data_IF_272647895936
#
_entry.id   IF_272647895936
#
_cell.length_a   1.000
_cell.length_b   1.000
_cell.length_c   1.000
_cell.angle_alpha   90.00
_cell.angle_beta   90.00
_cell.angle_gamma   90.00
#
_symmetry.space_group_name_H-M   'P 1'
#
loop_
_entity.id
_entity.type
_entity.pdbx_description
1 polymer ?
#
# COMPACT_ATOMS: atom_id res chain seq x y z
N UNK A 1 71.37 27.68 -4.33
CA UNK A 1 70.41 27.41 -5.10
C UNK A 1 70.15 26.18 -4.90
N UNK A 2 69.31 25.78 -4.51
CA UNK A 2 68.76 24.40 -4.28
C UNK A 2 66.96 24.13 -4.14
N UNK A 3 66.36 25.44 -4.37
CA UNK A 3 65.20 25.82 -4.30
C UNK A 3 64.14 25.30 -5.66
N UNK A 4 64.78 25.56 -7.07
CA UNK A 4 64.30 25.50 -8.46
C UNK A 4 63.75 24.10 -8.83
N UNK A 5 65.00 23.16 -8.56
CA UNK A 5 64.28 21.74 -8.61
C UNK A 5 63.18 21.20 -8.02
N UNK A 6 63.14 21.39 -7.08
CA UNK A 6 61.49 20.91 -6.59
C UNK A 6 60.43 20.93 -7.34
N UNK A 7 60.67 22.74 -7.49
CA UNK A 7 59.18 23.39 -8.60
C UNK A 7 59.30 22.27 -9.77
N UNK A 8 60.12 22.60 -10.48
CA UNK A 8 60.23 21.32 -11.69
C UNK A 8 60.15 20.52 -11.49
N UNK A 9 60.34 19.18 -10.80
CA UNK A 9 59.99 17.82 -10.20
C UNK A 9 58.49 17.86 -10.22
N UNK A 10 58.07 18.98 -9.65
CA UNK A 10 56.19 19.29 -9.38
C UNK A 10 55.54 19.30 -10.50
N UNK A 11 56.27 20.21 -10.93
CA UNK A 11 55.29 20.51 -12.90
C UNK A 11 55.65 19.32 -13.50
N UNK A 12 56.71 18.68 -13.56
CA UNK A 12 56.81 17.03 -14.19
C UNK A 12 56.04 16.24 -14.11
N UNK A 13 55.60 16.32 -12.62
CA UNK A 13 54.08 15.41 -12.03
C UNK A 13 53.07 15.68 -12.49
N UNK A 14 52.97 16.92 -12.68
CA UNK A 14 51.01 17.42 -12.99
C UNK A 14 51.46 17.29 -14.43
N UNK A 15 52.17 17.65 -15.22
CA UNK A 15 52.04 17.31 -17.07
C UNK A 15 52.12 15.81 -17.01
N UNK A 16 53.14 15.05 -16.04
CA UNK A 16 52.75 13.39 -16.19
C UNK A 16 51.14 13.15 -16.25
N UNK A 17 50.46 13.77 -15.17
CA UNK A 17 49.37 13.19 -15.09
C UNK A 17 48.13 14.20 -15.93
N UNK A 18 48.66 15.31 -16.31
CA UNK A 18 47.91 15.51 -17.59
C UNK A 18 47.89 15.24 -19.09
N UNK A 19 49.17 14.01 -19.14
CA UNK A 19 49.57 13.15 -20.43
C UNK A 19 48.85 11.61 -20.09
N UNK A 20 48.68 11.77 -19.00
CA UNK A 20 48.03 10.26 -18.74
C UNK A 20 46.37 10.70 -19.37
N UNK A 21 45.96 10.82 -20.53
CA UNK A 21 45.12 10.88 -21.61
C UNK A 21 44.02 10.35 -20.85
N UNK A 22 43.43 10.81 -19.28
CA UNK A 22 42.28 10.93 -19.06
C UNK A 22 40.86 11.05 -19.67
N UNK A 23 40.39 9.74 -20.90
CA UNK A 23 39.47 10.09 -21.77
C UNK A 23 38.63 10.18 -20.70
N UNK A 24 37.35 10.80 -20.40
CA UNK A 24 36.35 10.77 -19.62
C UNK A 24 35.81 9.81 -20.53
N UNK A 25 35.45 8.78 -19.52
CA UNK A 25 34.51 7.14 -20.83
C UNK A 25 33.20 7.91 -21.19
N UNK A 26 33.75 7.86 -22.55
CA UNK A 26 32.17 8.11 -22.97
C UNK A 26 31.18 7.65 -22.70
N UNK A 27 30.01 8.56 -21.53
CA UNK A 27 28.93 7.52 -20.57
C UNK A 27 27.94 7.75 -21.14
N UNK A 28 27.89 7.54 -22.84
CA UNK A 28 26.79 6.60 -23.61
C UNK A 28 27.15 5.16 -23.83
N UNK A 29 27.90 4.87 -22.04
CA UNK A 29 27.28 3.12 -22.55
C UNK A 29 26.61 2.43 -22.56
N UNK A 30 25.37 1.48 -23.47
CA UNK A 30 24.31 1.25 -23.10
C UNK A 30 24.16 0.04 -21.90
N UNK A 31 25.19 -0.06 -20.86
CA UNK A 31 25.03 -1.31 -20.07
C UNK A 31 25.02 -0.69 -18.81
N UNK A 32 24.89 0.27 -18.61
CA UNK A 32 25.00 0.83 -16.76
C UNK A 32 23.94 1.01 -16.16
N UNK A 33 23.79 0.29 -15.06
CA UNK A 33 22.32 0.03 -14.42
C UNK A 33 21.42 1.38 -14.23
N UNK A 34 20.33 1.23 -14.19
CA UNK A 34 19.66 2.18 -13.93
C UNK A 34 19.66 2.91 -12.70
N UNK A 35 19.89 2.24 -12.11
CA UNK A 35 20.60 2.90 -10.64
C UNK A 35 22.05 3.66 -10.21
N UNK A 36 22.89 3.48 -11.24
CA UNK A 36 24.27 3.89 -11.40
C UNK A 36 24.02 4.79 -12.44
N UNK A 37 23.37 5.04 -13.40
CA UNK A 37 23.15 6.25 -14.01
C UNK A 37 22.48 7.03 -12.87
N UNK A 38 20.93 7.01 -12.02
CA UNK A 38 20.72 7.97 -11.54
C UNK A 38 21.63 8.23 -10.32
N UNK A 39 22.57 7.89 -9.67
CA UNK A 39 23.99 8.30 -9.05
C UNK A 39 24.86 9.12 -9.46
N UNK A 40 25.13 8.99 -10.73
CA UNK A 40 26.12 9.20 -11.10
C UNK A 40 25.32 10.80 -11.67
N UNK A 41 24.60 10.97 -11.91
CA UNK A 41 23.08 11.86 -12.76
C UNK A 41 23.09 13.07 -11.16
N UNK A 42 23.30 12.85 -10.36
CA UNK A 42 23.18 13.02 -8.68
C UNK A 42 24.86 14.00 -8.20
N UNK A 43 26.10 13.62 -8.89
CA UNK A 43 27.34 14.02 -8.70
C UNK A 43 27.74 15.52 -9.35
N UNK A 44 27.75 16.20 -8.84
CA UNK A 44 28.64 17.59 -8.89
C UNK A 44 28.97 17.52 -10.48
N UNK A 45 29.52 17.91 -11.27
CA UNK A 45 30.30 18.39 -12.13
C UNK A 45 30.47 17.25 -13.70
N UNK A 46 29.76 15.75 -13.06
CA UNK A 46 29.74 14.42 -13.76
C UNK A 46 28.21 14.70 -14.18
N UNK A 47 27.21 14.66 -13.23
CA UNK A 47 25.54 14.53 -13.70
C UNK A 47 25.28 15.81 -15.37
N UNK A 48 25.43 16.25 -15.21
CA UNK A 48 25.09 17.19 -16.76
C UNK A 48 25.74 16.31 -18.13
N UNK A 49 26.58 15.05 -17.74
CA UNK A 49 26.64 14.23 -19.01
C UNK A 49 26.34 12.75 -18.40
N UNK A 50 25.37 12.52 -18.01
CA UNK A 50 24.67 11.30 -17.11
C UNK A 50 23.01 11.82 -17.56
N UNK A 51 22.71 10.90 -18.49
CA UNK A 51 21.08 11.12 -18.59
C UNK A 51 20.39 10.43 -17.02
N UNK A 52 19.70 10.97 -16.41
CA UNK A 52 18.95 9.97 -15.28
C UNK A 52 17.95 8.93 -16.06
N UNK A 53 17.71 7.49 -15.40
CA UNK A 53 16.64 7.19 -16.10
C UNK A 53 15.48 7.37 -15.53
N UNK A 54 14.28 7.60 -16.26
CA UNK A 54 12.80 8.38 -16.02
C UNK A 54 12.27 7.15 -15.01
N UNK A 55 11.87 7.97 -14.24
CA UNK A 55 11.36 6.95 -12.85
C UNK A 55 9.68 6.43 -13.39
N UNK A 56 9.36 5.22 -13.01
CA UNK A 56 7.97 4.44 -13.12
C UNK A 56 7.17 5.11 -12.86
N UNK A 57 6.53 6.40 -12.88
CA UNK A 57 5.72 7.28 -11.99
C UNK A 57 4.16 6.93 -13.10
N UNK A 58 3.86 6.24 -13.81
CA UNK A 58 2.84 5.36 -13.87
C UNK A 58 2.23 4.51 -12.72
N UNK A 59 3.24 3.55 -13.23
CA UNK A 59 3.57 2.21 -12.36
C UNK A 59 3.27 2.44 -10.24
N UNK A 60 3.89 3.84 -9.86
CA UNK A 60 3.64 4.71 -9.13
C UNK A 60 2.51 4.86 -8.75
N UNK A 61 1.86 5.80 -9.10
CA UNK A 61 0.74 5.99 -9.21
C UNK A 61 -0.62 5.31 -9.02
N UNK A 62 -0.23 4.00 -9.79
CA UNK A 62 -1.40 2.76 -10.25
C UNK A 62 -1.17 2.35 -8.59
N UNK A 63 -0.16 1.58 -8.46
CA UNK A 63 0.03 0.96 -7.17
C UNK A 63 -0.37 2.21 -5.90
N UNK A 64 -0.22 3.45 -5.90
CA UNK A 64 -0.77 3.80 -4.64
C UNK A 64 -2.11 3.83 -4.58
N UNK A 65 -3.26 4.22 -5.75
CA UNK A 65 -4.63 4.04 -6.05
C UNK A 65 -4.54 2.53 -5.45
N UNK A 66 -4.08 1.63 -5.94
CA UNK A 66 -3.78 -0.07 -5.81
C UNK A 66 -4.36 0.02 -3.75
N UNK A 67 -3.42 0.49 -3.47
CA UNK A 67 -3.41 0.69 -1.75
C UNK A 67 -3.95 1.15 -1.21
N UNK A 68 -4.77 2.31 -1.64
CA UNK A 68 -6.01 2.89 -1.12
C UNK A 68 -7.42 1.74 -1.46
N UNK A 69 -7.42 1.72 -2.75
CA UNK A 69 -8.41 0.36 -3.18
C UNK A 69 -8.45 -0.38 -1.71
N UNK A 70 -7.12 -1.08 -1.80
CA UNK A 70 -7.22 -2.53 -0.91
C UNK A 70 -7.61 -1.68 0.92
N UNK A 71 -7.16 -0.58 0.81
CA UNK A 71 -7.92 0.05 2.87
C UNK A 71 -8.99 0.32 2.46
N UNK A 72 -9.74 0.53 1.20
CA UNK A 72 -11.59 1.17 1.50
C UNK A 72 -11.58 -0.30 1.22
N UNK A 73 -11.52 -1.81 0.87
CA UNK A 73 -12.03 -2.57 0.88
C UNK A 73 -11.59 -3.07 1.79
N UNK A 74 -10.69 -2.75 2.80
CA UNK A 74 -10.62 -3.63 4.57
C UNK A 74 -9.97 -4.70 4.37
N UNK A 75 -8.93 -4.56 3.45
CA UNK A 75 -8.28 -6.19 3.32
C UNK A 75 -7.04 -6.30 4.56
N UNK A 76 -7.20 -5.31 4.85
CA UNK A 76 -6.34 -5.28 6.78
C UNK A 76 -7.36 -6.38 7.66
N UNK A 77 -8.64 -6.25 7.41
CA UNK A 77 -9.42 -7.24 8.23
C UNK A 77 -9.60 -8.97 7.43
N UNK A 78 -9.96 -8.23 6.35
CA UNK A 78 -10.78 -9.75 5.43
C UNK A 78 -9.54 -10.50 4.66
N UNK A 79 -8.42 -9.91 4.53
CA UNK A 79 -7.59 -10.67 3.84
C UNK A 79 -5.79 -10.28 4.76
N UNK A 80 -5.72 -9.95 5.74
CA UNK A 80 -4.71 -9.48 6.85
C UNK A 80 -3.75 -10.13 6.20
N UNK A 81 -2.90 -11.57 5.84
CA UNK A 81 -2.11 -11.96 5.38
C UNK A 81 -1.43 -11.35 3.75
N UNK A 82 -1.85 -11.45 3.39
CA UNK A 82 -2.39 -10.49 1.85
C UNK A 82 -1.97 -9.33 2.34
N UNK A 83 -2.49 -8.24 2.54
CA UNK A 83 -2.70 -7.33 3.00
C UNK A 83 -0.88 -6.96 3.70
N UNK A 84 -0.36 -7.54 4.75
CA UNK A 84 0.30 -7.39 5.41
C UNK A 84 1.69 -7.93 4.16
N UNK A 85 2.02 -8.76 3.52
CA UNK A 85 2.38 -9.12 2.59
C UNK A 85 3.01 -7.42 1.35
N UNK A 86 1.80 -7.58 1.14
CA UNK A 86 1.30 -6.03 -0.05
C UNK A 86 1.75 -4.96 0.98
N UNK A 87 1.67 -4.47 2.34
CA UNK A 87 2.11 -3.22 2.95
C UNK A 87 3.90 -3.39 2.72
N UNK A 88 4.57 -4.87 2.98
CA UNK A 88 5.77 -5.04 3.24
C UNK A 88 6.43 -4.70 1.59
N UNK A 89 5.83 -5.23 0.60
CA UNK A 89 6.43 -5.09 -0.85
C UNK A 89 6.41 -3.91 -0.97
N UNK A 90 5.53 -2.48 -0.71
CA UNK A 90 4.65 -0.82 -1.09
C UNK A 90 6.22 -0.60 -0.57
N UNK A 91 6.46 -0.94 1.02
CA UNK A 91 7.54 0.00 1.36
C UNK A 91 8.91 -0.36 0.84
N UNK A 92 9.17 -1.32 0.37
CA UNK A 92 10.60 -1.76 -0.52
C UNK A 92 10.31 -0.82 -1.80
N UNK A 93 8.76 -1.20 -2.42
CA UNK A 93 8.82 -0.29 -3.82
C UNK A 93 9.38 1.12 -3.39
N UNK A 94 8.82 2.20 -2.36
CA UNK A 94 9.01 3.21 -2.37
C UNK A 94 10.49 3.16 -1.89
N UNK A 95 10.37 3.35 -1.27
CA UNK A 95 12.24 2.89 -1.23
C UNK A 95 13.44 2.86 -2.33
N UNK A 96 12.94 2.01 -3.05
CA UNK A 96 13.83 1.90 -4.27
C UNK A 96 13.83 3.16 -5.46
N UNK A 97 11.87 3.16 -5.37
CA UNK A 97 11.56 4.02 -6.24
C UNK A 97 12.55 5.97 -6.22
N UNK A 98 12.12 5.95 -4.38
CA UNK A 98 13.03 7.46 -3.99
C UNK A 98 14.28 7.03 -4.12
N UNK A 99 15.28 6.18 -4.40
CA UNK A 99 16.50 6.09 -4.32
C UNK A 99 17.18 5.48 -5.52
N UNK A 100 15.78 5.72 -6.75
CA UNK A 100 16.45 5.78 -8.16
C UNK A 100 16.50 4.32 -8.47
N UNK A 101 16.52 2.90 -7.78
CA UNK A 101 16.39 2.06 -7.98
C UNK A 101 15.32 1.38 -9.02
N UNK A 102 14.67 2.36 -10.07
CA UNK A 102 13.52 2.06 -11.03
C UNK A 102 12.91 0.69 -11.49
N UNK A 103 14.16 -0.39 -11.45
CA UNK A 103 13.99 -1.78 -12.17
C UNK A 103 13.94 -2.39 -11.09
N UNK A 104 14.50 -2.07 -9.84
CA UNK A 104 13.64 -2.64 -8.64
C UNK A 104 12.26 -2.26 -8.18
N UNK A 105 12.00 -1.07 -8.44
CA UNK A 105 10.78 -0.73 -7.98
C UNK A 105 9.50 -1.24 -8.82
N UNK A 106 9.98 -1.09 -10.41
CA UNK A 106 8.64 -1.53 -10.69
C UNK A 106 8.60 -3.35 -10.95
N UNK A 107 9.82 -3.92 -10.28
CA UNK A 107 9.35 -5.48 -10.08
C UNK A 107 8.48 -5.49 -9.04
N UNK A 108 8.83 -4.71 -8.40
CA UNK A 108 7.88 -4.63 -7.14
C UNK A 108 6.15 -4.22 -7.10
N UNK A 109 5.98 -3.62 -7.65
CA UNK A 109 5.22 -2.47 -8.13
C UNK A 109 3.78 -3.57 -8.84
N UNK A 110 4.64 -4.60 -10.03
CA UNK A 110 3.80 -5.98 -10.45
C UNK A 110 2.82 -6.75 -9.36
N UNK A 111 4.25 -6.98 -8.49
CA UNK A 111 3.94 -8.29 -7.37
C UNK A 111 3.07 -7.54 -6.66
N UNK A 112 3.08 -6.30 -6.41
CA UNK A 112 2.20 -5.52 -5.46
C UNK A 112 0.83 -5.82 -6.58
N UNK A 113 0.66 -5.54 -7.46
CA UNK A 113 -0.58 -5.47 -8.69
C UNK A 113 -1.47 -6.87 -8.15
N UNK A 114 -0.70 -8.14 -8.90
CA UNK A 114 -0.59 -9.66 -8.92
C UNK A 114 -1.64 -9.95 -6.87
N UNK A 115 -0.65 -9.70 -6.31
CA UNK A 115 -0.97 -9.77 -4.87
C UNK A 115 -3.14 -8.70 -4.44
N UNK A 116 -2.37 -7.72 -4.91
CA UNK A 116 -3.86 -6.58 -4.49
C UNK A 116 -4.94 -7.55 -5.58
N UNK A 117 -4.54 -7.67 -6.39
CA UNK A 117 -5.99 -8.44 -7.01
C UNK A 117 -6.65 -9.76 -6.55
N UNK A 118 -5.88 -10.34 -6.08
CA UNK A 118 -6.14 -11.71 -5.16
C UNK A 118 -6.69 -11.03 -3.31
N UNK A 119 -5.67 -9.89 -2.72
CA UNK A 119 -6.53 -9.21 -2.05
C UNK A 119 -7.94 -8.89 -1.88
N UNK A 120 -8.07 -7.90 -2.87
CA UNK A 120 -9.35 -7.55 -3.01
C UNK A 120 -10.59 -8.34 -3.36
N UNK A 121 -10.01 -9.14 -4.03
CA UNK A 121 -11.14 -10.28 -4.20
C UNK A 121 -11.98 -10.97 -3.34
N UNK A 122 -10.41 -11.52 -2.55
CA UNK A 122 -10.80 -12.40 -0.98
C UNK A 122 -11.39 -11.07 -0.03
N UNK A 123 -11.26 -10.26 -0.08
CA UNK A 123 -11.70 -9.44 1.18
C UNK A 123 -13.47 -9.02 0.56
N UNK A 124 -13.83 -8.71 -0.64
CA UNK A 124 -15.19 -8.37 -1.19
C UNK A 124 -15.48 -9.69 -1.00
N UNK A 125 -15.37 -10.83 -1.29
CA UNK A 125 -15.95 -12.49 -1.22
C UNK A 125 -16.43 -12.39 0.84
N UNK A 126 -15.34 -12.01 1.47
CA UNK A 126 -16.00 -12.75 2.65
C UNK A 126 -16.77 -11.62 3.27
N UNK A 127 -16.82 -9.58 2.90
CA UNK A 127 -17.30 -8.68 3.42
C UNK A 127 -18.78 -8.89 2.64
N UNK A 128 -19.14 -9.38 1.64
CA UNK A 128 -20.07 -9.52 0.89
C UNK A 128 -21.06 -10.65 1.38
N UNK A 129 -20.03 -12.36 2.13
CA UNK A 129 -20.51 -12.96 2.61
C UNK A 129 -21.14 -12.09 3.93
N UNK A 130 -20.38 -11.74 4.80
CA UNK A 130 -20.85 -11.44 6.30
C UNK A 130 -21.82 -10.39 6.42
N UNK A 131 -21.66 -9.62 5.36
CA UNK A 131 -23.25 -8.38 5.04
C UNK A 131 -24.74 -9.34 5.00
N UNK A 132 -24.37 -9.99 3.90
CA UNK A 132 -25.52 -10.81 3.56
C UNK A 132 -26.22 -11.70 4.91
N UNK A 133 -25.07 -12.41 5.80
CA UNK A 133 -25.39 -13.25 6.32
C UNK A 133 -26.30 -11.98 7.76
N UNK A 134 -25.68 -11.30 7.71
CA UNK A 134 -26.05 -9.99 8.88
C UNK A 134 -27.38 -9.23 8.76
N UNK A 135 -27.58 -9.25 6.98
CA UNK A 135 -29.00 -8.69 6.77
C UNK A 135 -30.09 -9.99 7.00
N UNK A 136 -29.63 -11.08 6.83
CA UNK A 136 -30.83 -12.07 6.97
C UNK A 136 -31.02 -12.59 8.79
N UNK A 137 -29.74 -12.33 9.22
CA UNK A 137 -30.28 -12.33 10.86
C UNK A 137 -31.13 -11.58 11.10
N UNK A 138 -30.83 -10.18 10.70
CA UNK A 138 -31.46 -8.83 11.06
C UNK A 138 -33.57 -9.00 10.90
N UNK A 139 -33.52 -9.77 9.44
CA UNK A 139 -34.48 -9.72 8.81
C UNK A 139 -34.74 -10.66 9.62
N UNK A 140 -34.68 -11.79 10.06
CA UNK A 140 -35.63 -12.80 11.11
C UNK A 140 -35.60 -12.26 12.28
N UNK A 141 -35.30 -11.63 12.71
CA UNK A 141 -35.98 -10.80 14.09
C UNK A 141 -36.58 -9.48 14.25
N UNK A 142 -36.78 -9.15 12.81
CA UNK A 142 -37.46 -8.06 12.42
C UNK A 142 -39.06 -8.83 12.20
N UNK A 143 -39.42 -10.27 11.53
CA UNK A 143 -39.74 -10.71 11.41
C UNK A 143 -40.54 -11.18 12.48
N UNK A 144 -39.38 -11.68 13.47
CA UNK A 144 -40.19 -12.50 15.03
C UNK A 144 -40.63 -11.34 15.41
N UNK A 145 -39.82 -10.01 15.72
CA UNK A 145 -40.65 -9.02 16.70
C UNK A 145 -42.01 -8.87 16.13
N UNK A 146 -42.15 -8.22 14.92
CA UNK A 146 -43.81 -8.16 14.54
C UNK A 146 -44.79 -8.95 14.49
N UNK A 147 -44.18 -10.30 14.59
CA UNK A 147 -45.31 -11.06 14.85
C UNK A 147 -45.89 -11.18 16.48
N UNK A 148 -45.18 -10.87 17.30
CA UNK A 148 -46.01 -10.93 18.79
C UNK A 148 -45.74 -9.72 19.25
N UNK A 149 -45.50 -8.80 18.53
CA UNK A 149 -45.39 -6.60 18.68
C UNK A 149 -46.74 -6.34 19.56
N UNK A 150 -48.25 -6.49 19.47
CA UNK A 150 -49.06 -5.94 19.47
C UNK A 150 -49.48 -6.74 20.93
N UNK A 151 -48.88 -7.73 21.50
CA UNK A 151 -48.58 -8.36 22.94
C UNK A 151 -47.83 -7.54 23.91
N UNK A 152 -46.90 -6.98 23.19
CA UNK A 152 -45.88 -6.19 23.82
C UNK A 152 -45.91 -4.96 24.70
N UNK A 153 -45.69 -4.76 26.01
CA UNK A 153 -45.95 -3.20 26.81
C UNK A 153 -45.03 -2.25 25.49
N UNK A 154 -45.47 -0.65 25.67
CA UNK A 154 -44.81 0.24 25.22
C UNK A 154 -43.13 0.56 25.09
N UNK A 155 -42.89 0.06 26.53
CA UNK A 155 -41.44 0.11 26.97
C UNK A 155 -40.67 -0.55 26.18
N UNK A 156 -41.02 -2.14 26.74
CA UNK A 156 -41.10 -3.14 25.93
C UNK A 156 -40.57 -3.25 24.38
N UNK A 157 -41.70 -2.89 23.63
CA UNK A 157 -41.51 -2.51 22.05
C UNK A 157 -40.50 -1.50 21.61
N UNK A 158 -40.17 -0.46 22.66
CA UNK A 158 -39.11 0.54 22.28
C UNK A 158 -37.71 0.44 22.30
N UNK A 159 -37.47 -0.36 23.43
CA UNK A 159 -36.21 -1.24 23.91
C UNK A 159 -35.79 -2.09 22.61
N UNK A 160 -36.87 -2.86 22.22
CA UNK A 160 -36.51 -4.00 21.07
C UNK A 160 -36.12 -2.91 19.62
N UNK A 161 -36.75 -2.27 19.23
CA UNK A 161 -37.21 -1.24 17.81
C UNK A 161 -35.74 -0.06 18.15
N UNK A 162 -34.87 -0.25 19.70
CA UNK A 162 -33.97 0.37 19.35
C UNK A 162 -32.36 -0.38 19.54
N UNK A 163 -32.91 -1.55 19.74
CA UNK A 163 -31.90 -2.88 19.64
C UNK A 163 -32.04 -2.89 17.96
N UNK A 164 -32.87 -3.40 17.05
CA UNK A 164 -32.96 -3.67 15.71
C UNK A 164 -32.56 -2.17 14.56
N UNK A 165 -32.49 -1.12 15.28
CA UNK A 165 -31.52 -0.02 14.99
C UNK A 165 -30.40 -0.02 14.60
N UNK A 166 -30.00 -0.41 15.90
CA UNK A 166 -28.19 -0.36 16.41
C UNK A 166 -27.86 -1.54 15.88
N UNK A 167 -28.40 -2.91 15.57
CA UNK A 167 -28.11 -3.98 14.86
C UNK A 167 -27.84 -3.37 13.56
N UNK A 168 -28.78 -2.87 12.74
CA UNK A 168 -28.21 -2.50 11.34
C UNK A 168 -27.64 -1.34 11.03
N UNK A 169 -27.21 -0.41 12.06
CA UNK A 169 -25.82 0.78 12.16
C UNK A 169 -24.85 -0.33 12.38
N UNK A 170 -24.90 -1.33 12.98
CA UNK A 170 -23.33 -2.05 13.12
C UNK A 170 -23.64 -3.22 11.83
N UNK A 171 -24.62 -2.98 10.71
CA UNK A 171 -24.24 -3.63 9.48
C UNK A 171 -23.33 -2.96 8.34
N UNK A 172 -24.27 -1.39 8.29
CA UNK A 172 -24.68 0.24 7.62
C UNK A 172 -22.82 -0.17 7.84
N UNK A 173 -21.95 0.14 8.99
CA UNK A 173 -20.58 0.50 9.55
C UNK A 173 -19.67 -0.59 9.76
N UNK A 174 -20.43 -1.42 8.85
CA UNK A 174 -19.79 -3.34 8.86
C UNK A 174 -19.03 -3.59 10.28
N UNK A 175 -19.23 -2.93 11.16
CA UNK A 175 -18.98 -3.74 12.15
C UNK A 175 -19.59 -5.45 12.64
N UNK A 176 -19.38 -6.21 11.72
CA UNK A 176 -20.12 -7.21 12.03
C UNK A 176 -19.33 -8.19 13.43
N UNK A 177 -18.32 -8.24 13.95
CA UNK A 177 -18.13 -9.19 14.92
C UNK A 177 -18.98 -8.38 15.42
N UNK A 178 -19.10 -7.31 15.63
CA UNK A 178 -19.85 -6.45 17.38
C UNK A 178 -21.42 -6.93 17.15
N UNK A 179 -21.97 -6.54 16.08
CA UNK A 179 -22.90 -6.94 15.45
C UNK A 179 -23.28 -8.39 15.89
N UNK A 180 -22.77 -9.40 15.77
CA UNK A 180 -22.95 -11.23 15.85
C UNK A 180 -22.98 -11.63 17.19
N UNK A 181 -22.29 -10.60 17.99
CA UNK A 181 -21.93 -10.85 19.83
C UNK A 181 -23.54 -9.94 19.86
N UNK A 182 -24.09 -8.96 19.54
CA UNK A 182 -25.19 -8.26 20.04
C UNK A 182 -26.41 -8.66 19.37
N UNK A 183 -26.71 -8.94 18.34
CA UNK A 183 -27.48 -9.98 17.87
C UNK A 183 -28.03 -11.08 18.79
N UNK A 184 -26.83 -12.24 19.13
CA UNK A 184 -27.08 -13.06 20.15
C UNK A 184 -27.78 -12.43 21.04
N UNK A 185 -27.04 -12.04 22.09
CA UNK A 185 -27.69 -11.19 22.92
C UNK A 185 -28.68 -11.01 22.77
N UNK A 186 -29.25 -9.57 21.88
CA UNK A 186 -30.96 -9.50 22.22
C UNK A 186 -31.47 -10.68 21.39
N UNK A 187 -31.15 -11.99 21.17
CA UNK A 187 -32.15 -12.78 20.83
C UNK A 187 -32.74 -13.55 22.37
N UNK A 188 -31.63 -13.30 22.88
CA UNK A 188 -31.55 -14.55 24.27
C UNK A 188 -32.67 -13.31 25.27
N UNK A 189 -32.33 -12.00 25.14
CA UNK A 189 -32.77 -11.09 25.63
C UNK A 189 -34.72 -10.77 26.03
N UNK A 190 -34.62 -10.86 24.49
CA UNK A 190 -36.04 -10.29 23.69
C UNK A 190 -36.70 -11.59 23.15
N UNK A 191 -35.88 -12.55 22.93
CA UNK A 191 -36.58 -13.79 21.89
C UNK A 191 -36.94 -13.51 20.45
N UNK A 192 -36.45 -12.72 20.07
CA UNK A 192 -36.36 -12.68 18.57
C UNK A 192 -36.01 -13.31 18.12
#
# INVERSE_FOLDING_TARGET
>A
MKKESRTFYLLLILIGLSSLAFKFPDFKAPEMPPYVKYRLSKLPLIGRFVEPPPPPEKEYLETKQLMEELSRARADRYAPELYSQIQKKWKRAEEYYHTGHYDWAEIYFDKIRKLSQEALSKARTIREKKKKAALAVLKKMRSSYESHKKKLPFEKRLKIELVLWRLETLIELEEFDLFATEAQEAQKNYHL
#
